data_IF_447113703975
#
_entry.id   IF_447113703975
#
_cell.length_a   1.000
_cell.length_b   1.000
_cell.length_c   1.000
_cell.angle_alpha   90.00
_cell.angle_beta   90.00
_cell.angle_gamma   90.00
#
_symmetry.space_group_name_H-M   'P 1'
#
loop_
_entity.id
_entity.type
_entity.pdbx_description
1 polymer ?
#
# COMPACT_ATOMS: atom_id res chain seq x y z
N UNK A 1 0.57 -9.98 -22.85
CA UNK A 1 0.86 -8.76 -21.57
C UNK A 1 2.43 -8.93 -21.01
N UNK A 2 2.42 -8.14 -20.29
CA UNK A 2 4.53 -8.21 -19.36
C UNK A 2 3.83 -7.49 -17.85
N UNK A 3 4.77 -7.93 -17.07
CA UNK A 3 5.08 -7.41 -15.86
C UNK A 3 6.03 -6.55 -15.17
N UNK A 4 5.90 -5.53 -14.68
CA UNK A 4 6.91 -4.94 -13.91
C UNK A 4 6.55 -4.91 -12.59
N UNK A 5 7.41 -5.53 -11.92
CA UNK A 5 8.04 -5.14 -10.19
C UNK A 5 9.14 -3.90 -10.23
N UNK A 6 8.58 -3.32 -8.85
CA UNK A 6 9.59 -2.43 -8.57
C UNK A 6 9.45 -2.21 -7.14
N UNK A 7 10.52 -1.50 -6.33
CA UNK A 7 9.65 -1.14 -4.79
C UNK A 7 10.42 0.64 -4.99
N UNK A 8 9.43 1.27 -3.92
CA UNK A 8 9.58 3.09 -3.83
C UNK A 8 9.19 3.24 -2.12
N UNK A 9 9.88 4.35 -1.61
CA UNK A 9 9.43 4.09 -0.30
C UNK A 9 8.03 5.13 -0.13
N UNK A 10 7.70 5.09 1.26
CA UNK A 10 6.37 5.59 1.36
C UNK A 10 6.94 6.81 2.06
N UNK A 11 6.73 7.79 0.83
CA UNK A 11 6.83 9.22 0.91
C UNK A 11 6.25 10.34 0.40
N UNK A 12 5.79 11.54 1.17
CA UNK A 12 5.43 12.73 0.61
C UNK A 12 5.56 13.33 -0.26
N UNK A 13 4.85 14.43 -1.10
CA UNK A 13 5.89 15.06 -1.82
C UNK A 13 6.44 16.36 -1.52
N UNK A 14 6.93 16.19 0.07
CA UNK A 14 7.35 17.39 0.48
C UNK A 14 6.57 18.62 0.95
N UNK A 15 4.87 18.94 0.22
CA UNK A 15 4.33 19.97 0.52
C UNK A 15 3.01 19.26 0.81
N UNK A 16 2.22 20.38 2.16
CA UNK A 16 1.13 19.74 2.63
C UNK A 16 -0.29 20.06 1.25
N UNK A 17 -0.64 18.98 0.89
CA UNK A 17 -1.94 19.33 0.08
C UNK A 17 -1.23 19.14 -1.62
N UNK A 18 -0.32 18.80 -1.32
CA UNK A 18 0.30 18.29 -3.16
C UNK A 18 0.77 16.81 -3.20
N UNK A 19 -0.29 16.23 -4.06
CA UNK A 19 -0.09 14.72 -4.46
C UNK A 19 1.23 14.28 -4.34
N UNK A 20 1.55 13.40 -3.60
CA UNK A 20 2.99 12.43 -3.76
C UNK A 20 3.19 12.41 -5.27
N UNK A 21 4.36 11.23 -5.92
CA UNK A 21 4.77 11.15 -7.15
C UNK A 21 4.29 9.46 -7.00
N UNK A 22 3.96 8.71 -5.82
CA UNK A 22 3.64 7.57 -5.69
C UNK A 22 1.70 7.37 -5.44
N UNK A 23 1.81 8.95 -5.96
CA UNK A 23 0.18 8.94 -6.22
C UNK A 23 -0.57 7.65 -7.35
N UNK A 24 0.25 8.72 -8.35
CA UNK A 24 -0.33 7.80 -9.59
C UNK A 24 -0.73 6.07 -9.67
N UNK A 25 0.50 5.45 -8.80
CA UNK A 25 1.03 4.25 -8.66
C UNK A 25 -0.77 4.16 -7.78
N UNK A 26 -0.99 4.44 -7.06
CA UNK A 26 -2.32 4.34 -6.09
C UNK A 26 -3.31 3.84 -6.76
N UNK A 27 -3.52 5.47 -7.43
CA UNK A 27 -4.42 5.37 -8.43
C UNK A 27 -4.33 4.63 -9.69
N UNK A 28 -3.17 3.28 -10.26
CA UNK A 28 -3.30 3.02 -11.14
C UNK A 28 -3.63 1.19 -10.02
N UNK A 29 -3.34 1.61 -8.99
CA UNK A 29 -3.88 0.26 -8.22
C UNK A 29 -5.62 0.16 -7.56
N UNK A 30 -6.40 0.83 -8.04
CA UNK A 30 -7.93 1.45 -7.58
C UNK A 30 -7.74 1.90 -6.55
N UNK A 31 -6.97 3.16 -6.52
CA UNK A 31 -7.05 4.18 -5.17
C UNK A 31 -7.72 5.66 -6.08
N UNK A 32 -8.82 6.10 -5.56
CA UNK A 32 -9.28 7.58 -5.62
C UNK A 32 -8.47 8.56 -4.97
N UNK A 33 -8.01 9.37 -5.43
CA UNK A 33 -7.12 10.33 -4.98
C UNK A 33 -8.24 11.89 -4.53
N UNK A 34 -8.11 12.09 -3.42
CA UNK A 34 -8.86 13.04 -2.96
C UNK A 34 -7.74 14.53 -2.72
N UNK A 35 -7.62 15.31 -3.00
CA UNK A 35 -6.52 16.79 -2.13
C UNK A 35 -7.37 17.17 -2.10
N UNK A 36 -6.84 18.18 -0.19
CA UNK A 36 -7.52 19.06 0.44
C UNK A 36 -6.42 20.09 0.23
N UNK A 37 -6.56 21.27 -0.22
CA UNK A 37 -5.65 22.01 -0.70
C UNK A 37 -4.62 22.46 0.77
N UNK A 38 -3.20 22.57 0.84
CA UNK A 38 -2.45 22.93 1.84
C UNK A 38 -2.91 22.46 2.76
N UNK A 39 -3.52 21.46 2.95
CA UNK A 39 -3.85 20.39 3.87
C UNK A 39 -3.47 19.01 4.21
N UNK A 40 -3.99 18.09 3.18
CA UNK A 40 -3.62 17.09 2.69
C UNK A 40 -3.54 16.13 1.10
N UNK A 41 -3.45 15.08 1.25
CA UNK A 41 -3.91 13.71 0.37
C UNK A 41 -3.97 12.36 0.71
N UNK A 42 -5.49 12.12 0.22
CA UNK A 42 -6.08 11.62 0.64
C UNK A 42 -5.82 10.34 -0.39
N UNK A 43 -5.74 8.59 -0.17
CA UNK A 43 -5.81 7.51 -1.27
C UNK A 43 -6.91 6.83 -0.42
N UNK A 44 -8.46 6.71 -1.04
CA UNK A 44 -9.56 5.76 -0.35
C UNK A 44 -9.24 4.82 -1.43
N UNK A 45 -9.49 3.19 -0.96
CA UNK A 45 -10.27 2.16 -2.52
C UNK A 45 -11.13 2.94 -2.84
N UNK A 46 -11.46 2.48 -4.53
CA UNK A 46 -12.64 2.91 -5.01
C UNK A 46 -12.58 1.76 -5.97
N UNK A 47 -14.15 1.34 -5.87
CA UNK A 47 -15.33 0.11 -6.55
C UNK A 47 -15.49 0.60 -7.90
N UNK A 48 -14.99 1.75 -8.28
CA UNK A 48 -15.19 2.29 -9.63
C UNK A 48 -14.25 3.19 -10.55
N UNK A 49 -14.02 2.79 -11.67
CA UNK A 49 -13.43 3.74 -12.62
C UNK A 49 -11.92 3.37 -12.23
N UNK A 50 -11.22 2.28 -12.49
CA UNK A 50 -9.58 1.94 -11.86
C UNK A 50 -9.11 3.00 -13.04
N UNK A 51 -8.26 3.90 -12.70
CA UNK A 51 -7.15 4.58 -13.74
C UNK A 51 -6.19 3.50 -14.25
N UNK A 52 -6.00 3.78 -15.52
CA UNK A 52 -4.62 2.56 -15.91
C UNK A 52 -3.45 3.84 -15.87
N UNK A 53 -2.00 3.28 -15.83
CA UNK A 53 -1.07 3.99 -16.78
C UNK A 53 0.07 3.43 -17.45
N UNK A 54 0.80 4.18 -18.42
CA UNK A 54 1.67 3.67 -18.81
C UNK A 54 2.94 4.11 -18.52
N UNK A 55 4.18 3.03 -18.40
CA UNK A 55 5.28 2.60 -17.82
C UNK A 55 6.07 2.76 -19.27
N UNK A 56 7.11 3.94 -18.91
CA UNK A 56 7.87 4.00 -19.70
C UNK A 56 9.32 3.56 -19.17
N UNK A 57 9.92 2.48 -19.32
CA UNK A 57 11.30 2.27 -18.43
C UNK A 57 12.64 1.87 -19.90
N UNK A 58 13.31 3.09 -19.23
CA UNK A 58 14.84 3.09 -19.87
C UNK A 58 15.44 2.38 -19.43
N UNK A 59 16.38 1.55 -20.56
CA UNK A 59 17.66 0.69 -19.74
C UNK A 59 18.58 0.97 -20.88
N UNK A 60 19.67 1.34 -20.57
CA UNK A 60 20.82 2.20 -21.87
C UNK A 60 20.44 2.51 -23.14
N UNK A 61 19.37 3.42 -23.59
CA UNK A 61 19.45 3.81 -24.41
C UNK A 61 17.89 2.94 -25.01
N UNK A 62 18.14 1.88 -24.36
CA UNK A 62 16.81 0.74 -25.34
C UNK A 62 15.32 0.90 -24.25
N UNK A 63 14.13 1.29 -24.79
CA UNK A 63 13.11 1.74 -24.07
C UNK A 63 12.20 0.61 -24.20
N UNK A 64 11.52 -0.11 -22.84
CA UNK A 64 10.77 -0.77 -22.72
C UNK A 64 9.11 -0.11 -22.70
N UNK A 65 7.99 -0.41 -23.05
CA UNK A 65 6.61 0.36 -22.76
C UNK A 65 5.93 -0.76 -21.91
N UNK A 66 5.66 -0.70 -21.42
CA UNK A 66 3.90 -0.89 -21.01
C UNK A 66 2.26 -0.37 -20.53
N UNK A 67 1.39 -0.60 -21.48
CA UNK A 67 0.27 0.12 -21.79
C UNK A 67 -0.67 -0.25 -20.83
N UNK A 68 -1.66 0.90 -20.41
CA UNK A 68 -2.71 -0.13 -19.40
C UNK A 68 -2.46 -0.23 -18.35
N UNK A 69 -1.54 -0.36 -17.83
CA UNK A 69 -1.14 -1.19 -16.89
C UNK A 69 -2.08 -0.93 -15.72
N UNK A 70 -2.23 -1.89 -14.78
CA UNK A 70 -2.84 -1.62 -13.56
C UNK A 70 -2.29 -2.77 -12.51
N UNK A 71 -2.02 -2.32 -11.22
CA UNK A 71 -1.71 -2.98 -10.46
C UNK A 71 -2.13 -3.29 -9.12
N UNK A 72 -1.24 -3.81 -7.86
CA UNK A 72 -1.08 -3.80 -6.84
C UNK A 72 -0.10 -3.66 -6.09
N UNK A 73 0.15 -3.49 -4.80
CA UNK A 73 1.17 -3.31 -3.78
C UNK A 73 0.90 -3.91 -2.80
N UNK A 74 2.28 -4.03 -1.72
CA UNK A 74 2.67 -4.38 -0.26
C UNK A 74 3.47 -3.36 0.33
N UNK A 75 2.76 -2.80 1.44
CA UNK A 75 3.82 -1.75 2.26
C UNK A 75 4.16 -2.85 3.27
N UNK A 76 5.19 -2.39 3.51
CA UNK A 76 5.98 -2.79 4.70
C UNK A 76 6.81 -1.69 5.69
N UNK A 77 6.11 -1.57 6.43
CA UNK A 77 6.90 -0.65 7.79
C UNK A 77 7.35 -1.31 9.35
N UNK A 78 8.91 -2.04 8.65
CA UNK A 78 9.88 -2.03 9.57
C UNK A 78 10.30 -1.16 10.41
N UNK A 79 10.68 -1.30 11.61
CA UNK A 79 11.27 -0.23 12.85
C UNK A 79 12.68 0.03 11.90
N UNK A 80 13.19 1.17 12.21
CA UNK A 80 14.93 1.39 11.60
C UNK A 80 14.83 1.36 9.55
N UNK A 81 14.32 1.11 9.12
CA UNK A 81 13.94 0.97 7.51
C UNK A 81 13.40 2.34 7.47
N UNK A 82 13.70 2.71 6.12
CA UNK A 82 12.63 3.56 5.38
C UNK A 82 11.25 2.45 4.91
N UNK A 83 10.12 2.97 5.19
CA UNK A 83 8.46 2.63 5.02
C UNK A 83 8.76 2.09 3.39
N UNK A 84 8.54 1.11 3.28
CA UNK A 84 8.76 0.42 1.42
C UNK A 84 7.29 0.14 1.03
N UNK A 85 7.29 0.63 0.10
CA UNK A 85 5.83 -0.37 -0.96
C UNK A 85 6.27 -0.88 -2.29
N UNK A 86 6.41 -2.04 -1.99
CA UNK A 86 6.38 -3.01 -2.98
C UNK A 86 5.34 -2.88 -3.92
N UNK A 87 5.34 -2.39 -5.71
CA UNK A 87 4.27 -2.69 -6.41
C UNK A 87 4.44 -3.70 -7.79
N UNK A 88 3.40 -4.49 -8.11
CA UNK A 88 3.02 -5.47 -9.17
C UNK A 88 2.36 -5.07 -9.88
N UNK A 89 2.71 -4.39 -10.95
CA UNK A 89 2.16 -3.69 -12.11
C UNK A 89 1.96 -5.41 -13.66
N UNK A 90 0.73 -5.38 -14.05
CA UNK A 90 0.31 -6.04 -15.08
C UNK A 90 -0.32 -4.89 -15.96
N UNK A 91 0.62 -4.96 -17.63
CA UNK A 91 -0.38 -4.17 -18.70
C UNK A 91 0.07 -4.96 -20.13
N UNK A 92 -0.66 -4.38 -20.97
CA UNK A 92 -0.02 -4.70 -22.20
C UNK A 92 0.90 -4.06 -23.20
N UNK A 93 1.69 -5.49 -23.30
CA UNK A 93 3.16 -5.34 -24.12
C UNK A 93 3.28 -4.41 -25.28
N UNK A 94 4.16 -3.77 -25.56
CA UNK A 94 4.32 -2.99 -26.48
C UNK A 94 5.91 -3.45 -27.03
N UNK A 95 6.26 -3.42 -28.69
CA UNK A 95 7.75 -3.92 -29.13
C UNK A 95 8.41 -3.04 -28.19
N UNK A 96 9.74 -3.27 -28.01
CA UNK A 96 11.15 -2.99 -27.38
C UNK A 96 11.26 -1.68 -28.69
N UNK A 97 11.79 -0.43 -28.33
CA UNK A 97 12.07 0.47 -29.22
C UNK A 97 13.85 1.42 -28.97
N UNK A 98 14.07 2.12 -29.35
CA UNK A 98 15.73 2.74 -28.53
C UNK A 98 15.31 4.09 -28.54
N UNK A 99 15.44 4.56 -27.75
CA UNK A 99 15.06 6.22 -27.39
C UNK A 99 16.15 6.80 -26.32
N UNK A 100 16.45 8.39 -26.84
CA UNK A 100 16.91 8.67 -25.66
C UNK A 100 16.92 8.94 -24.59
N UNK A 101 17.31 8.81 -23.00
CA UNK A 101 17.20 8.60 -21.67
C UNK A 101 16.59 10.31 -21.53
N UNK A 102 15.53 10.49 -20.64
CA UNK A 102 15.08 11.52 -20.48
C UNK A 102 15.61 12.09 -19.05
N UNK A 103 15.61 13.27 -19.04
CA UNK A 103 16.48 14.39 -18.42
C UNK A 103 14.79 14.49 -17.27
N UNK A 104 15.20 14.64 -15.96
CA UNK A 104 14.59 15.31 -14.90
C UNK A 104 14.31 15.44 -13.96
N UNK A 105 13.61 16.46 -13.38
CA UNK A 105 14.21 17.09 -11.65
C UNK A 105 14.25 16.30 -10.43
N UNK A 106 14.13 15.31 -9.96
CA UNK A 106 13.78 14.79 -9.07
C UNK A 106 13.76 15.16 -7.70
N UNK A 107 12.33 14.74 -7.20
CA UNK A 107 11.87 15.54 -5.26
C UNK A 107 12.87 14.78 -4.58
N UNK A 108 13.77 16.09 -4.07
CA UNK A 108 14.71 15.87 -2.93
C UNK A 108 14.22 15.72 -1.40
N UNK A 109 12.99 15.46 -1.39
CA UNK A 109 12.21 14.90 0.19
C UNK A 109 12.95 13.79 0.48
N UNK A 110 13.34 13.61 1.28
CA UNK A 110 13.79 12.36 1.76
C UNK A 110 12.83 11.42 2.46
N UNK A 111 12.60 10.24 2.64
CA UNK A 111 11.40 9.25 2.88
C UNK A 111 11.82 9.39 4.08
N UNK A 112 10.62 9.18 5.46
CA UNK A 112 10.35 9.20 6.54
C UNK A 112 11.01 7.59 7.12
N UNK A 113 11.79 7.49 7.60
CA UNK A 113 12.19 6.32 8.62
C UNK A 113 11.24 6.09 9.30
N UNK A 114 11.37 4.69 10.03
CA UNK A 114 9.84 4.07 10.56
C UNK A 114 10.66 4.15 12.09
N UNK A 115 10.58 5.40 12.36
CA UNK A 115 11.53 5.57 14.21
C UNK A 115 10.10 6.58 14.71
N UNK A 116 9.73 6.05 15.44
CA UNK A 116 8.64 6.94 16.47
C UNK A 116 7.36 6.97 15.99
N UNK A 117 7.07 5.55 15.01
CA UNK A 117 6.17 5.60 14.48
C UNK A 117 4.43 5.25 15.24
N UNK A 118 3.60 6.44 15.69
CA UNK A 118 2.18 5.81 16.31
C UNK A 118 1.61 5.12 15.48
N UNK A 119 1.68 3.84 16.09
CA UNK A 119 0.71 2.96 15.79
C UNK A 119 0.04 2.34 17.05
N UNK A 120 -1.39 1.87 16.45
CA UNK A 120 -2.42 1.72 17.57
C UNK A 120 -3.44 0.62 16.89
N UNK A 121 -4.09 -0.66 17.47
CA UNK A 121 -5.13 -1.33 16.64
C UNK A 121 -5.77 -0.96 18.19
N UNK A 122 -7.52 -0.81 18.19
CA UNK A 122 -8.74 -0.95 18.96
C UNK A 122 -8.27 0.25 20.12
N UNK A 123 -7.55 1.34 19.80
CA UNK A 123 -6.92 2.28 20.59
C UNK A 123 -5.93 2.36 21.41
N UNK A 124 -5.31 0.25 21.17
CA UNK A 124 -4.24 0.17 22.07
C UNK A 124 -2.92 0.53 21.36
N UNK A 125 -1.91 0.78 21.93
CA UNK A 125 -0.47 1.20 21.52
C UNK A 125 0.35 0.20 21.63
N UNK A 126 0.27 -0.90 20.29
CA UNK A 126 1.07 -1.96 20.51
C UNK A 126 2.39 -1.97 19.87
N UNK A 127 3.02 -2.10 20.89
CA UNK A 127 4.85 -2.15 20.78
C UNK A 127 5.10 -3.33 19.44
N UNK A 128 4.87 -2.73 17.88
CA UNK A 128 5.40 -3.79 17.12
C UNK A 128 6.67 -3.36 16.71
N UNK A 129 7.48 -4.24 15.84
CA UNK A 129 8.46 -4.15 14.88
C UNK A 129 8.10 -3.73 13.65
N UNK A 130 7.34 -4.78 13.18
CA UNK A 130 6.60 -4.21 11.73
C UNK A 130 5.39 -4.44 11.42
N UNK A 131 5.04 -3.35 10.85
CA UNK A 131 3.55 -3.95 10.16
C UNK A 131 3.82 -3.95 8.43
N UNK A 132 2.80 -4.86 7.64
CA UNK A 132 2.75 -4.99 6.52
C UNK A 132 0.95 -5.26 6.31
N UNK A 133 0.81 -4.28 4.84
CA UNK A 133 0.05 -4.22 4.49
C UNK A 133 -0.11 -4.72 3.05
N UNK A 134 -1.21 -5.69 2.67
CA UNK A 134 -1.02 -6.08 1.58
C UNK A 134 -2.33 -6.14 0.50
N UNK A 135 -2.08 -5.20 -0.67
CA UNK A 135 -3.69 -5.20 -0.87
C UNK A 135 -3.57 -6.23 -2.16
N UNK A 136 -2.99 -7.26 -2.47
CA UNK A 136 -3.45 -8.25 -3.26
C UNK A 136 -4.60 -8.01 -4.39
N UNK A 137 -4.61 -7.24 -5.34
CA UNK A 137 -5.77 -7.16 -6.09
C UNK A 137 -5.60 -8.03 -7.24
N UNK A 138 -6.51 -8.80 -7.17
CA UNK A 138 -6.95 -9.74 -8.53
C UNK A 138 -7.23 -8.80 -9.61
N UNK A 139 -6.40 -9.17 -11.00
CA UNK A 139 -6.37 -9.40 -12.21
C UNK A 139 -6.87 -10.27 -13.15
N UNK A 140 -7.67 -9.58 -14.16
CA UNK A 140 -8.11 -10.44 -14.85
C UNK A 140 -7.41 -9.88 -16.35
N UNK A 141 -7.36 -10.55 -17.27
CA UNK A 141 -6.91 -10.65 -19.03
C UNK A 141 -8.27 -10.24 -19.63
N UNK A 142 -8.44 -9.33 -19.90
CA UNK A 142 -9.33 -9.65 -21.27
C UNK A 142 -9.11 -9.74 -22.07
N UNK A 143 -9.21 -11.36 -22.86
CA UNK A 143 -8.73 -12.23 -23.87
C UNK A 143 -9.77 -11.42 -24.98
N UNK A 144 -8.40 -11.12 -26.34
CA UNK A 144 -10.07 -10.80 -27.17
C UNK A 144 -9.33 -11.00 -28.63
N UNK A 145 -9.69 -11.68 -29.34
CA UNK A 145 -9.01 -12.64 -30.41
C UNK A 145 -8.58 -11.21 -31.59
N UNK A 146 -9.65 -10.09 -31.86
CA UNK A 146 -9.40 -9.01 -32.52
C UNK A 146 -8.34 -8.56 -32.15
N UNK A 147 -7.96 -8.10 -30.70
CA UNK A 147 -6.63 -7.41 -30.10
C UNK A 147 -5.01 -8.02 -30.60
N UNK A 148 -4.16 -7.19 -31.33
CA UNK A 148 -3.38 -7.21 -31.48
C UNK A 148 -2.23 -8.30 -30.79
N UNK A 149 -2.51 -8.02 -29.45
CA UNK A 149 -1.69 -8.51 -28.93
C UNK A 149 -2.68 -10.23 -27.93
N UNK A 150 -3.56 -10.57 -28.31
CA UNK A 150 -4.95 -11.21 -28.11
C UNK A 150 -5.37 -10.42 -26.31
N UNK A 151 -5.01 -9.45 -25.87
CA UNK A 151 -5.52 -9.05 -25.11
C UNK A 151 -5.78 -7.66 -24.61
N UNK A 152 -6.97 -7.43 -24.87
CA UNK A 152 -7.94 -5.81 -24.85
C UNK A 152 -7.06 -4.78 -23.55
N UNK A 153 -7.46 -5.49 -22.49
CA UNK A 153 -7.67 -4.41 -21.17
C UNK A 153 -6.82 -5.80 -20.29
N UNK A 154 -6.17 -5.19 -19.39
CA UNK A 154 -5.82 -5.70 -17.75
C UNK A 154 -7.20 -5.32 -16.94
N UNK A 155 -7.72 -6.15 -16.18
CA UNK A 155 -9.19 -5.43 -15.20
C UNK A 155 -8.75 -5.51 -13.97
N UNK A 156 -8.69 -5.03 -13.09
CA UNK A 156 -8.62 -5.77 -11.38
C UNK A 156 -10.30 -5.81 -11.34
N UNK A 157 -10.61 -7.43 -11.08
CA UNK A 157 -11.62 -7.63 -11.35
C UNK A 157 -12.04 -8.00 -9.70
N UNK A 158 -11.38 -7.54 -8.52
CA UNK A 158 -11.52 -8.29 -6.97
C UNK A 158 -10.28 -7.83 -6.25
N UNK A 159 -10.33 -7.75 -4.81
CA UNK A 159 -9.61 -7.52 -4.28
C UNK A 159 -9.88 -8.26 -2.94
N UNK A 160 -8.60 -9.37 -2.88
CA UNK A 160 -8.64 -10.41 -2.07
C UNK A 160 -7.79 -9.78 -0.54
N UNK A 161 -7.11 -9.23 -0.67
CA UNK A 161 -5.92 -8.83 0.31
C UNK A 161 -6.25 -7.52 1.15
N UNK A 162 -7.33 -7.87 1.17
CA UNK A 162 -7.91 -7.27 2.96
C UNK A 162 -6.62 -7.59 3.79
N UNK A 163 -5.28 -7.62 3.50
CA UNK A 163 -4.42 -8.54 4.27
C UNK A 163 -3.50 -7.71 4.56
N UNK A 164 -2.89 -8.03 6.42
CA UNK A 164 -1.98 -7.67 6.58
C UNK A 164 -1.85 -8.10 7.91
N UNK A 165 -0.40 -7.88 8.74
CA UNK A 165 0.20 -8.48 9.78
C UNK A 165 1.12 -7.81 10.31
N UNK A 166 1.09 -7.37 11.74
CA UNK A 166 1.71 -6.94 12.65
C UNK A 166 2.48 -7.68 14.04
N UNK A 167 3.33 -7.59 14.62
CA UNK A 167 4.26 -8.40 15.83
C UNK A 167 4.52 -7.50 16.54
N UNK A 168 3.24 -7.82 17.60
CA UNK A 168 3.07 -6.57 18.88
C UNK A 168 3.80 -7.78 20.23
N UNK A 169 4.47 -7.02 20.89
CA UNK A 169 4.47 -7.94 22.56
C UNK A 169 3.82 -8.30 22.99
N UNK A 170 3.92 -9.60 23.39
CA UNK A 170 2.85 -10.65 24.09
C UNK A 170 2.44 -9.45 25.37
N UNK A 171 1.62 -9.44 25.92
CA UNK A 171 0.73 -8.17 27.40
C UNK A 171 -0.18 -9.52 27.85
N UNK A 172 -0.87 -9.40 28.88
CA UNK A 172 -1.83 -9.93 29.64
C UNK A 172 -3.08 -9.72 29.01
N UNK A 173 -3.84 -10.61 28.89
CA UNK A 173 -5.42 -10.22 28.46
C UNK A 173 -6.04 -9.68 28.91
N UNK A 174 -5.87 -9.17 30.00
CA UNK A 174 -6.72 -7.85 30.95
C UNK A 174 -5.65 -6.69 30.41
N UNK A 175 -4.54 -6.38 29.76
CA UNK A 175 -4.21 -5.50 29.01
C UNK A 175 -4.55 -5.03 27.84
N UNK A 176 -4.44 -6.27 26.86
CA UNK A 176 -5.38 -6.04 25.95
C UNK A 176 -5.63 -7.27 25.41
N UNK A 177 -7.02 -7.66 24.72
CA UNK A 177 -7.22 -9.18 24.90
C UNK A 177 -6.82 -9.57 23.22
N UNK A 178 -6.24 -9.85 23.39
CA UNK A 178 -5.31 -10.71 21.77
C UNK A 178 -6.54 -11.61 21.40
N UNK A 179 -6.63 -12.84 22.29
CA UNK A 179 -6.91 -13.86 22.12
C UNK A 179 -8.82 -13.65 21.91
N UNK A 180 -9.56 -13.52 23.08
CA UNK A 180 -10.43 -12.34 23.34
C UNK A 180 -11.06 -11.44 21.83
N UNK A 181 -9.94 -11.14 21.60
CA UNK A 181 -10.48 -10.31 20.12
C UNK A 181 -10.68 -11.47 18.68
N UNK A 182 -9.25 -11.90 19.10
CA UNK A 182 -9.32 -13.16 17.84
C UNK A 182 -10.87 -14.16 17.89
N UNK A 183 -10.97 -14.44 18.80
CA UNK A 183 -12.30 -15.75 19.19
C UNK A 183 -13.43 -15.28 18.92
N UNK A 184 -14.07 -13.77 19.23
CA UNK A 184 -14.87 -13.09 18.86
C UNK A 184 -15.31 -12.04 17.68
N UNK A 185 -13.93 -12.35 16.88
CA UNK A 185 -13.74 -11.40 15.26
C UNK A 185 -14.03 -10.22 15.54
N UNK A 186 -13.51 -9.53 16.73
CA UNK A 186 -13.43 -8.45 17.08
C UNK A 186 -12.96 -7.29 15.92
N UNK A 187 -13.86 -6.33 15.65
CA UNK A 187 -13.59 -5.55 14.66
C UNK A 187 -12.78 -3.90 15.94
N UNK A 188 -11.50 -4.03 14.88
CA UNK A 188 -10.43 -3.07 15.65
C UNK A 188 -10.30 -1.96 14.76
N UNK A 189 -10.21 -0.38 14.87
CA UNK A 189 -9.84 0.61 14.72
C UNK A 189 -8.10 0.14 14.25
N UNK A 190 -7.44 0.27 13.33
CA UNK A 190 -5.99 0.29 13.14
C UNK A 190 -5.45 1.70 12.60
N UNK A 191 -4.35 2.74 13.34
CA UNK A 191 -3.94 3.40 12.54
C UNK A 191 -2.21 3.20 12.75
N UNK A 192 -1.71 3.57 11.97
CA UNK A 192 0.24 4.02 12.07
C UNK A 192 -0.02 5.17 11.46
N UNK A 193 0.98 5.95 11.79
CA UNK A 193 1.30 7.37 11.41
C UNK A 193 3.34 7.18 11.09
N UNK A 194 3.50 7.38 9.76
CA UNK A 194 4.80 6.87 9.34
C UNK A 194 5.47 8.53 9.29
N UNK A 195 6.30 8.94 9.79
CA UNK A 195 6.88 10.07 9.69
C UNK A 195 6.19 11.10 10.59
N UNK A 196 7.02 12.63 10.51
CA UNK A 196 6.24 13.67 11.36
C UNK A 196 6.29 15.04 10.57
N UNK A 197 6.62 14.91 9.18
CA UNK A 197 7.11 16.44 8.79
C UNK A 197 6.02 16.60 8.06
N UNK A 198 5.28 17.76 8.07
CA UNK A 198 4.40 18.01 7.16
C UNK A 198 4.36 18.00 5.80
N UNK A 199 3.60 17.20 4.98
CA UNK A 199 3.96 17.04 3.51
C UNK A 199 4.94 15.99 3.69
N UNK A 200 5.09 15.12 4.41
CA UNK A 200 5.95 14.15 3.96
C UNK A 200 5.83 12.82 4.99
N UNK A 201 4.90 13.03 6.42
CA UNK A 201 4.11 12.22 6.94
C UNK A 201 2.99 11.46 6.38
N UNK A 202 2.66 10.05 5.96
CA UNK A 202 1.84 9.20 6.16
C UNK A 202 1.05 8.52 6.91
N UNK A 203 -0.01 8.90 7.02
CA UNK A 203 -1.39 8.32 8.45
C UNK A 203 -1.58 7.13 7.71
N UNK A 204 -1.55 5.71 7.77
CA UNK A 204 -2.71 4.85 7.62
C UNK A 204 -3.68 4.15 8.21
N UNK A 205 -4.86 4.16 8.09
CA UNK A 205 -6.09 3.83 8.82
C UNK A 205 -7.02 3.02 7.96
N UNK A 206 -7.09 1.90 9.02
CA UNK A 206 -8.34 0.98 8.49
C UNK A 206 -9.02 0.86 9.78
N UNK A 207 -10.39 1.29 9.42
CA UNK A 207 -11.81 1.24 10.54
C UNK A 207 -11.72 -0.14 11.08
N UNK A 208 -12.05 -0.98 10.38
CA UNK A 208 -12.23 -2.80 11.00
C UNK A 208 -11.40 -3.49 10.42
N UNK A 209 -10.26 -3.73 11.44
CA UNK A 209 -9.73 -5.11 11.43
C UNK A 209 -10.04 -5.86 12.10
N UNK A 210 -9.59 -7.12 11.73
CA UNK A 210 -9.93 -8.66 12.47
C UNK A 210 -9.03 -9.01 12.29
N UNK A 211 -8.56 -9.50 13.54
CA UNK A 211 -7.55 -11.06 13.50
C UNK A 211 -7.69 -12.06 13.08
N UNK A 212 -6.85 -12.57 11.81
CA UNK A 212 -7.17 -14.51 11.78
C UNK A 212 -6.30 -15.06 12.42
N UNK A 213 -5.47 -14.76 13.07
CA UNK A 213 -4.97 -15.90 13.85
C UNK A 213 -4.15 -15.04 14.90
N UNK A 214 -3.84 -15.55 16.17
CA UNK A 214 -3.08 -15.20 17.22
C UNK A 214 -1.66 -16.47 17.27
N UNK A 215 -0.54 -16.14 16.69
CA UNK A 215 0.70 -17.22 16.65
C UNK A 215 1.71 -16.33 17.87
N UNK A 216 2.13 -17.33 18.68
CA UNK A 216 3.46 -17.24 19.52
C UNK A 216 4.71 -17.52 18.41
N UNK A 217 5.35 -16.18 18.69
CA UNK A 217 7.03 -16.08 18.19
C UNK A 217 7.66 -15.40 19.06
N UNK A 218 9.03 -15.48 18.92
CA UNK A 218 10.03 -15.07 19.86
C UNK A 218 10.56 -13.39 19.16
N UNK A 219 11.29 -13.11 19.74
CA UNK A 219 11.57 -11.57 19.22
C UNK A 219 13.02 -11.59 20.62
N UNK A 220 14.30 -12.12 20.21
CA UNK A 220 15.35 -11.55 20.95
C UNK A 220 14.75 -11.71 22.61
N UNK A 221 14.43 -13.54 22.69
CA UNK A 221 14.03 -14.14 23.98
C UNK A 221 12.80 -13.28 24.66
N UNK A 222 12.07 -12.50 23.67
CA UNK A 222 11.05 -11.46 24.09
C UNK A 222 9.66 -12.45 23.61
N UNK A 223 8.36 -12.65 24.49
CA UNK A 223 7.53 -13.59 23.93
C UNK A 223 6.66 -12.73 22.81
N UNK A 224 6.14 -12.82 21.71
CA UNK A 224 5.50 -11.90 20.97
C UNK A 224 4.54 -13.14 19.65
N UNK A 225 3.22 -11.94 19.72
CA UNK A 225 2.67 -12.63 18.83
C UNK A 225 2.73 -11.69 16.85
N UNK A 226 2.46 -13.54 16.33
CA UNK A 226 2.19 -12.82 15.00
C UNK A 226 1.09 -12.67 14.30
N UNK A 227 0.57 -11.35 14.50
CA UNK A 227 -1.01 -11.41 13.95
C UNK A 227 -1.70 -10.79 12.59
N UNK A 228 -1.84 -12.04 11.82
CA UNK A 228 -2.30 -11.84 10.54
C UNK A 228 -3.53 -11.07 10.69
N UNK A 229 -3.77 -9.92 9.70
CA UNK A 229 -5.28 -9.10 9.97
C UNK A 229 -6.06 -9.26 8.62
N UNK A 230 -7.30 -9.31 8.70
CA UNK A 230 -8.36 -8.83 7.59
C UNK A 230 -8.66 -7.46 7.86
N UNK A 231 -8.26 -6.39 6.85
CA UNK A 231 -9.21 -5.20 6.63
C UNK A 231 -10.97 -5.52 6.50
N UNK A 232 -11.15 -4.61 6.64
CA UNK A 232 -12.70 -4.96 6.40
C UNK A 232 -13.47 -3.35 6.16
N UNK A 233 -14.46 -3.08 5.29
CA UNK A 233 -15.08 -1.97 5.24
C UNK A 233 -15.98 -1.52 6.32
N UNK A 234 -16.00 -0.24 7.48
CA UNK A 234 -17.34 0.59 7.70
C UNK A 234 -18.54 1.09 6.82
N UNK A 235 -18.29 2.04 6.16
CA UNK A 235 -18.99 2.09 5.19
C UNK A 235 -18.53 2.60 3.63
N UNK A 236 -19.20 2.00 2.60
CA UNK A 236 -18.50 2.32 1.43
C UNK A 236 -17.09 1.59 0.97
N UNK A 237 -16.42 2.04 0.40
CA UNK A 237 -14.86 1.88 0.18
C UNK A 237 -13.68 2.70 1.03
N UNK A 238 -14.17 2.15 1.92
CA UNK A 238 -13.16 2.71 3.43
C UNK A 238 -12.07 1.70 3.85
N UNK A 239 -11.74 0.49 3.45
CA UNK A 239 -11.36 -0.22 4.19
C UNK A 239 -10.16 -0.44 4.85
N UNK A 240 -9.56 0.92 3.66
CA UNK A 240 -7.90 1.36 4.28
C UNK A 240 -7.90 2.78 4.00
N UNK A 241 -7.06 3.42 4.73
CA UNK A 241 -6.51 4.79 3.90
C UNK A 241 -4.94 5.28 3.84
N UNK A 242 -5.13 5.72 2.61
CA UNK A 242 -3.53 6.41 2.99
C UNK A 242 -3.66 7.88 3.04
N UNK A 243 -3.25 8.69 3.83
CA UNK A 243 -3.50 10.13 3.62
C UNK A 243 -1.90 10.55 4.06
N UNK A 244 -1.55 11.51 3.27
CA UNK A 244 -0.50 12.25 3.05
C UNK A 244 -0.63 13.93 3.86
N UNK A 245 0.08 14.18 4.79
CA UNK A 245 -0.48 15.41 5.64
C UNK A 245 1.02 16.21 6.41
#
# INVERSE_FOLDING_TARGET
YAELKFQTELKGSGAAGTAPEIGKLFRACGFAETVVVSTSVAYDPSSASFSSMTFYVYRDGILHKLTGARGTFEVDLTVGKYGAINWTFQGLYVAVSDSALVSGTYNATLPPVVLGAAFSVGGYSAVATKLSLNMANEFALRRDLSAANGVREILITGWDGRGGSFDPEAVLEATHPFFANWASAAQAALTVTAGSAAGNRCVITGPKAQYKSVSPGDRDKIYVYEIPIRLAQNVGDDEVKFLFN
#
